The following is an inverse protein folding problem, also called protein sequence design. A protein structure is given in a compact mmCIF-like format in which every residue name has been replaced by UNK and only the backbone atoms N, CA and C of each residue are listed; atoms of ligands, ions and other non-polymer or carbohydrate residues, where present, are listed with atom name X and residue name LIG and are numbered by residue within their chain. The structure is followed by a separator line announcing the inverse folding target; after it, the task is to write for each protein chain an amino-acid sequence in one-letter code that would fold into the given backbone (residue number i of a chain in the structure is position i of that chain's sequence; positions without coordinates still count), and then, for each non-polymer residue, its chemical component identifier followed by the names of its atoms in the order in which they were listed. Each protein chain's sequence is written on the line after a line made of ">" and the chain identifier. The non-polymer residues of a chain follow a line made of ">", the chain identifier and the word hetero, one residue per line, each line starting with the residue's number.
data_IF_169351900173
#
_entry.id   IF_169351900173
#
_cell.length_a   1.000
_cell.length_b   1.000
_cell.length_c   1.000
_cell.angle_alpha   90.00
_cell.angle_beta   90.00
_cell.angle_gamma   90.00
#
_symmetry.space_group_name_H-M   'P 1'
#
loop_
_entity.id
_entity.type
_entity.pdbx_description
1 polymer ?
#
# COMPACT_ATOMS: atom_id res chain seq x y z
N UNK A 1 -8.53 -1.81 -29.17
CA UNK A 1 -7.55 -3.25 -28.88
C UNK A 1 -6.92 -3.37 -27.77
N UNK A 2 -7.13 -4.10 -27.31
CA UNK A 2 -6.56 -4.66 -25.80
C UNK A 2 -5.49 -4.57 -25.96
N UNK A 3 -4.60 -4.00 -24.91
CA UNK A 3 -2.72 -4.35 -25.26
C UNK A 3 -3.00 -5.23 -24.28
N UNK A 4 -2.69 -7.17 -25.02
CA UNK A 4 -2.36 -7.97 -23.91
C UNK A 4 -1.10 -8.22 -24.25
N UNK A 5 -0.27 -7.66 -24.11
CA UNK A 5 1.17 -7.54 -23.65
C UNK A 5 1.99 -6.21 -24.15
N UNK A 6 1.70 -5.58 -22.53
CA UNK A 6 2.55 -3.64 -22.47
C UNK A 6 3.50 -4.63 -21.57
N UNK A 7 4.70 -4.59 -21.49
CA UNK A 7 5.43 -4.83 -20.35
C UNK A 7 5.63 -4.02 -19.70
N UNK A 8 5.15 -4.17 -18.59
CA UNK A 8 5.52 -3.41 -16.89
C UNK A 8 6.13 -2.13 -17.13
N UNK A 9 7.82 -2.68 -17.92
CA UNK A 9 8.59 -1.47 -18.20
C UNK A 9 8.29 -0.54 -19.09
N UNK A 10 7.00 -0.76 -19.69
CA UNK A 10 6.92 0.65 -20.66
C UNK A 10 5.62 1.29 -19.80
N UNK A 11 5.18 1.55 -18.81
CA UNK A 11 4.45 1.94 -18.07
C UNK A 11 5.36 3.23 -17.76
N UNK A 12 4.31 4.03 -17.46
CA UNK A 12 4.87 5.79 -17.27
C UNK A 12 5.56 5.47 -15.68
N UNK A 13 7.11 6.25 -15.53
CA UNK A 13 7.42 5.79 -14.26
C UNK A 13 6.62 5.84 -13.15
N UNK A 14 6.29 6.94 -12.94
CA UNK A 14 4.97 7.17 -11.96
C UNK A 14 4.30 5.86 -11.35
N UNK A 15 3.32 5.17 -12.62
CA UNK A 15 2.83 4.32 -11.94
C UNK A 15 3.47 2.91 -11.75
N UNK A 16 4.36 2.83 -12.47
CA UNK A 16 5.36 1.92 -11.76
C UNK A 16 5.88 1.81 -10.69
N UNK A 17 6.14 2.91 -10.08
CA UNK A 17 6.53 3.65 -8.66
C UNK A 17 5.81 2.83 -7.78
N UNK A 18 4.47 3.88 -8.43
CA UNK A 18 3.44 3.09 -7.54
C UNK A 18 2.96 1.67 -6.89
N UNK A 19 2.77 0.72 -8.15
CA UNK A 19 2.52 -0.21 -7.95
C UNK A 19 3.79 -1.10 -7.41
N UNK A 20 5.30 -1.19 -7.62
CA UNK A 20 6.09 -1.25 -6.97
C UNK A 20 5.81 -1.01 -5.02
N UNK A 21 5.49 0.24 -5.53
CA UNK A 21 5.43 0.79 -3.74
C UNK A 21 4.34 0.42 -2.85
N UNK A 22 2.98 0.03 -3.66
CA UNK A 22 1.98 -1.17 -2.76
C UNK A 22 2.31 -2.18 -2.56
N UNK A 23 3.46 -2.55 -3.68
CA UNK A 23 3.45 -4.13 -3.24
C UNK A 23 4.53 -4.28 -1.90
N UNK A 24 5.96 -3.60 -1.99
CA UNK A 24 6.84 -3.29 -1.27
C UNK A 24 6.14 -2.77 0.11
N UNK A 25 5.17 -1.47 0.54
CA UNK A 25 4.18 -1.48 2.08
C UNK A 25 3.90 -2.44 2.61
N UNK A 26 2.92 -3.24 1.36
CA UNK A 26 2.24 -4.71 1.83
C UNK A 26 3.34 -5.79 2.38
N UNK A 27 4.21 -6.08 1.82
CA UNK A 27 5.56 -6.81 1.56
C UNK A 27 6.03 -6.36 3.50
N UNK A 28 6.20 -5.10 3.19
CA UNK A 28 7.23 -4.38 4.86
C UNK A 28 6.22 -4.67 5.99
N UNK A 29 4.97 -4.32 5.42
CA UNK A 29 3.70 -4.42 6.91
C UNK A 29 3.33 -6.17 7.18
N UNK A 30 3.67 -6.63 6.54
CA UNK A 30 2.95 -8.18 6.56
C UNK A 30 4.73 -8.83 7.48
N UNK A 31 5.46 -8.42 6.99
CA UNK A 31 6.72 -9.30 7.37
C UNK A 31 7.04 -8.33 8.49
N UNK A 32 7.05 -7.15 8.76
CA UNK A 32 7.44 -6.54 10.09
C UNK A 32 6.60 -6.78 11.49
N UNK A 33 5.17 -6.89 10.88
CA UNK A 33 4.15 -7.34 11.91
C UNK A 33 4.26 -8.46 12.30
N UNK A 34 4.51 -9.62 11.82
CA UNK A 34 4.72 -11.25 11.87
C UNK A 34 5.82 -11.32 12.77
N UNK A 35 6.82 -10.34 12.64
CA UNK A 35 8.14 -10.63 13.23
C UNK A 35 7.91 -9.97 14.61
N UNK A 36 7.15 -9.19 14.71
CA UNK A 36 7.42 -8.20 16.06
C UNK A 36 5.85 -8.81 16.67
N UNK A 37 5.14 -9.51 16.32
CA UNK A 37 3.62 -10.29 16.94
C UNK A 37 3.80 -11.59 17.02
N UNK A 38 4.80 -12.35 16.27
CA UNK A 38 4.80 -13.44 15.85
C UNK A 38 3.35 -14.40 15.12
N UNK A 39 2.54 -13.21 14.96
CA UNK A 39 1.63 -14.15 14.07
C UNK A 39 1.16 -13.43 13.03
N UNK A 40 0.54 -13.79 12.14
CA UNK A 40 0.20 -13.14 10.87
C UNK A 40 -1.57 -12.82 10.71
N UNK A 41 -2.01 -12.01 10.75
CA UNK A 41 -3.41 -11.70 10.52
C UNK A 41 -3.46 -12.02 8.73
N UNK A 42 -4.52 -13.44 8.66
CA UNK A 42 -4.91 -13.49 7.18
C UNK A 42 -5.93 -12.98 7.31
N UNK A 43 -6.59 -11.59 7.83
CA UNK A 43 -7.25 -10.66 7.17
C UNK A 43 -6.33 -9.60 6.44
N UNK A 44 -5.09 -9.14 7.14
CA UNK A 44 -4.06 -8.41 6.07
C UNK A 44 -3.48 -8.76 5.37
N UNK A 45 -2.92 -10.33 5.47
CA UNK A 45 -2.75 -11.06 4.34
C UNK A 45 -3.38 -11.00 2.65
N UNK A 46 -4.68 -11.77 2.89
CA UNK A 46 -5.95 -11.56 1.91
C UNK A 46 -6.14 -10.29 1.42
N UNK A 47 -6.32 -8.97 1.99
CA UNK A 47 -6.95 -7.49 2.03
C UNK A 47 -4.98 -7.17 0.81
N UNK A 48 -4.07 -7.89 1.37
CA UNK A 48 -3.15 -7.21 1.31
C UNK A 48 -2.69 -7.85 -0.22
N UNK A 49 -2.85 -9.03 -0.33
CA UNK A 49 -2.87 -9.93 -2.04
C UNK A 49 -3.90 -8.93 -2.82
N UNK A 50 -4.99 -8.77 -2.26
CA UNK A 50 -6.58 -7.62 -3.15
C UNK A 50 -6.06 -6.69 -3.48
N UNK A 51 -5.48 -6.04 -2.63
CA UNK A 51 -4.97 -4.57 -2.87
C UNK A 51 -3.91 -4.28 -4.13
N UNK A 52 -3.08 -5.60 -3.66
CA UNK A 52 -1.93 -5.81 -5.14
C UNK A 52 -2.02 -5.70 -6.40
N UNK A 53 -3.26 -6.92 -6.39
CA UNK A 53 -3.69 -7.47 -7.38
C UNK A 53 -4.79 -6.62 -8.20
N UNK A 54 -5.72 -5.76 -7.80
CA UNK A 54 -6.73 -4.70 -7.92
C UNK A 54 -5.43 -3.45 -8.50
N UNK A 55 -4.47 -2.98 -7.64
CA UNK A 55 -3.68 -1.84 -8.61
C UNK A 55 -2.93 -2.19 -9.92
N UNK A 56 -2.41 -3.68 -9.12
CA UNK A 56 -1.86 -4.75 -11.03
C UNK A 56 -3.01 -4.53 -12.37
N UNK A 57 -4.12 -4.28 -11.91
CA UNK A 57 -5.65 -5.11 -12.73
C UNK A 57 -5.67 -3.64 -13.74
N UNK A 58 -5.18 -2.66 -13.26
CA UNK A 58 -5.11 -1.23 -14.28
C UNK A 58 -6.53 -0.88 -14.73
N UNK A 59 -7.42 -0.90 -13.57
CA UNK A 59 -8.62 -0.58 -13.26
C UNK A 59 -8.78 0.33 -12.97
N UNK A 60 -9.64 1.38 -12.94
CA UNK A 60 -9.26 2.86 -12.49
C UNK A 60 -10.34 2.51 -10.81
N UNK A 61 -11.30 1.82 -11.02
CA UNK A 61 -12.12 1.54 -9.97
C UNK A 61 -11.09 0.83 -8.45
N UNK A 62 -9.83 -0.24 -9.22
CA UNK A 62 -9.14 -1.14 -7.83
C UNK A 62 -8.33 0.08 -7.99
N UNK A 63 -7.75 1.17 -8.21
CA UNK A 63 -6.50 2.31 -7.80
C UNK A 63 -7.02 2.71 -6.93
N UNK A 64 -8.69 3.60 -7.20
CA UNK A 64 -9.30 4.05 -6.05
C UNK A 64 -9.67 3.58 -4.90
N UNK A 65 -9.69 2.13 -4.88
CA UNK A 65 -10.01 1.22 -3.78
C UNK A 65 -8.61 1.21 -3.32
N UNK A 66 -7.83 0.61 -3.57
CA UNK A 66 -6.06 0.83 -3.19
C UNK A 66 -5.96 2.00 -2.63
N UNK A 67 -6.09 2.71 -2.55
CA UNK A 67 -6.05 4.34 -2.48
C UNK A 67 -6.47 4.30 -1.34
N UNK A 68 -7.85 3.90 -0.96
CA UNK A 68 -8.74 4.33 -0.30
C UNK A 68 -8.29 3.42 1.09
N UNK A 69 -7.76 2.16 0.77
CA UNK A 69 -7.16 1.13 1.31
C UNK A 69 -6.41 1.27 2.30
N UNK A 70 -5.66 1.78 1.52
CA UNK A 70 -3.54 2.26 2.19
C UNK A 70 -3.73 3.12 3.09
N UNK A 71 -4.97 4.07 2.58
CA UNK A 71 -5.15 5.49 3.69
C UNK A 71 -5.40 4.78 5.43
N UNK A 72 -6.76 4.09 4.78
CA UNK A 72 -7.45 3.63 6.17
C UNK A 72 -6.19 2.78 6.92
N UNK A 73 -5.22 1.99 6.29
CA UNK A 73 -4.57 1.31 7.20
C UNK A 73 -3.65 2.19 7.85
N UNK A 74 -3.15 3.47 6.88
CA UNK A 74 -1.87 4.29 7.43
C UNK A 74 -3.29 4.60 9.06
N UNK A 75 -3.94 4.82 8.81
CA UNK A 75 -5.11 5.53 10.16
C UNK A 75 -5.14 4.28 10.69
N UNK A 76 -5.63 3.16 11.04
CA UNK A 76 -5.62 2.00 12.09
C UNK A 76 -3.97 1.94 12.51
N UNK A 77 -3.06 1.78 11.63
CA UNK A 77 -1.42 1.86 12.53
C UNK A 77 -1.72 3.01 13.24
N UNK A 78 -1.22 4.32 13.00
CA UNK A 78 -1.97 5.41 13.29
C UNK A 78 -2.26 5.75 14.77
N UNK A 79 -3.63 5.16 14.67
CA UNK A 79 -4.61 4.73 15.78
C UNK A 79 -3.42 3.74 17.09
N UNK A 80 -3.30 2.89 16.66
CA UNK A 80 -2.51 2.15 17.14
C UNK A 80 -0.90 2.44 18.01
N UNK A 81 -0.38 3.21 17.09
CA UNK A 81 0.75 4.15 17.42
C UNK A 81 0.31 4.73 18.84
N UNK A 82 -0.23 5.79 18.44
CA UNK A 82 -0.94 6.77 19.48
C UNK A 82 -1.82 6.38 20.94
N UNK A 83 -2.49 4.89 20.49
CA UNK A 83 -2.75 4.28 22.18
C UNK A 83 -1.31 3.31 23.14
N UNK A 84 -0.14 2.98 22.08
CA UNK A 84 0.92 2.92 22.43
C UNK A 84 2.24 3.60 23.29
N UNK A 85 1.35 5.07 22.60
CA UNK A 85 1.89 5.75 23.10
C UNK A 85 1.85 6.12 24.87
N UNK A 86 0.02 6.67 24.57
CA UNK A 86 -0.96 6.57 25.75
C UNK A 86 -0.67 5.69 26.59
N UNK A 87 -0.52 4.34 26.24
CA UNK A 87 0.23 3.68 27.68
C UNK A 87 1.41 3.42 28.07
N UNK A 88 2.20 4.83 27.65
CA UNK A 88 3.34 4.92 27.96
C UNK A 88 4.69 3.53 28.12
N UNK A 89 4.25 3.11 26.99
CA UNK A 89 4.41 1.73 26.87
C UNK A 89 6.30 1.83 25.98
N UNK A 90 6.79 2.73 26.21
CA UNK A 90 8.04 3.23 25.20
C UNK A 90 9.27 2.13 25.43
N UNK A 91 8.66 1.03 25.79
CA UNK A 91 9.79 -0.09 25.81
C UNK A 91 10.85 -0.13 24.72
N UNK A 92 10.52 0.05 23.48
CA UNK A 92 11.83 -0.28 22.39
C UNK A 92 11.13 1.28 21.76
N UNK A 93 12.37 1.59 20.92
CA UNK A 93 11.79 2.42 19.74
C UNK A 93 11.46 1.62 18.19
N UNK A 94 11.84 0.00 18.23
CA UNK A 94 11.01 -0.51 17.32
C UNK A 94 10.15 -0.78 16.94
N UNK A 95 8.37 -0.58 17.52
CA UNK A 95 7.26 -0.62 16.56
C UNK A 95 7.30 0.92 16.61
N UNK A 96 7.70 1.97 16.84
CA UNK A 96 7.30 2.98 16.40
C UNK A 96 8.31 3.33 14.95
N UNK A 97 9.71 2.84 14.69
CA UNK A 97 9.84 3.02 13.47
C UNK A 97 9.55 2.01 12.66
N UNK A 98 8.62 0.83 12.67
CA UNK A 98 8.10 -0.10 11.96
C UNK A 98 6.99 0.38 11.75
N UNK A 99 5.73 0.84 12.91
CA UNK A 99 4.62 1.72 12.31
C UNK A 99 4.87 2.77 11.70
N UNK A 100 5.74 3.86 11.70
CA UNK A 100 5.60 5.13 11.29
C UNK A 100 6.20 5.00 9.87
N UNK A 101 7.11 3.60 9.37
CA UNK A 101 7.72 3.55 8.34
C UNK A 101 6.40 2.69 7.74
N UNK A 102 6.03 2.16 8.23
CA UNK A 102 4.25 1.24 7.47
C UNK A 102 3.96 2.31 6.88
N UNK A 103 3.27 3.38 7.92
CA UNK A 103 2.49 4.72 7.39
C UNK A 103 2.81 5.24 6.31
N UNK A 104 4.07 5.58 6.52
CA UNK A 104 5.04 6.38 5.55
C UNK A 104 4.80 6.15 3.78
N UNK A 105 5.26 4.49 3.95
CA UNK A 105 5.41 3.93 2.24
C UNK A 105 3.63 3.61 2.35
N UNK A 106 2.49 3.33 2.97
CA UNK A 106 1.43 3.37 2.64
C UNK A 106 0.82 4.92 2.13
N UNK A 107 1.34 5.82 2.61
CA UNK A 107 1.11 6.99 2.02
C UNK A 107 1.89 7.62 0.87
N UNK A 108 3.00 7.14 1.11
CA UNK A 108 3.66 7.36 -0.88
C UNK A 108 3.35 6.22 -1.35
N UNK A 109 2.91 5.66 -1.42
CA UNK A 109 2.37 4.51 -2.46
C UNK A 109 0.82 5.27 -2.65
N UNK A 110 0.18 5.40 -1.94
CA UNK A 110 -1.26 6.21 -2.53
C UNK A 110 -0.37 7.87 -3.36
N UNK A 111 0.09 8.31 -2.34
CA UNK A 111 0.63 9.72 -3.60
C UNK A 111 0.85 9.31 -4.82
N UNK A 112 1.50 8.45 -5.17
CA UNK A 112 1.42 8.40 -6.66
C UNK A 112 0.98 7.32 -7.37
N UNK A 113 -0.19 7.13 -6.97
CA UNK A 113 -1.16 6.51 -7.03
C UNK A 113 -2.55 7.71 -7.85
N UNK A 114 -1.99 8.28 -7.16
CA UNK A 114 -3.42 9.28 -7.29
C UNK A 114 -2.82 10.50 -8.40
N UNK A 115 -1.63 10.72 -8.89
CA UNK A 115 -0.66 11.79 -9.54
C UNK A 115 -1.64 11.78 -10.99
N UNK A 116 -1.96 13.16 -11.65
CA UNK A 116 -2.56 12.86 -12.76
C UNK A 116 -2.05 12.22 -13.94
N UNK A 117 -0.93 11.73 -13.96
CA UNK A 117 -0.22 10.93 -14.54
C UNK A 117 -0.69 9.40 -14.90
N UNK A 118 -0.86 8.89 -13.28
CA UNK A 118 -1.35 7.52 -13.18
C UNK A 118 -2.89 7.78 -13.61
N UNK A 119 -3.46 8.71 -13.34
CA UNK A 119 -5.44 9.00 -13.57
C UNK A 119 -5.10 8.51 -15.19
N UNK A 120 -4.45 9.61 -15.85
CA UNK A 120 -4.53 9.38 -17.28
C UNK A 120 -4.23 7.90 -17.88
N UNK A 121 -3.58 7.71 -17.13
CA UNK A 121 -2.81 6.03 -17.37
C UNK A 121 -3.87 5.03 -17.78
N UNK A 122 -4.88 5.05 -16.00
CA UNK A 122 -5.79 3.87 -15.77
C UNK A 122 -7.09 4.42 -16.80
N UNK A 123 -7.21 5.62 -17.12
CA UNK A 123 -8.40 5.78 -17.38
C UNK A 123 -8.68 5.80 -19.24
N UNK A 124 -7.04 5.71 -20.09
CA UNK A 124 -6.96 5.09 -21.14
C UNK A 124 -6.91 3.33 -21.42
N UNK A 125 -6.44 2.80 -19.99
CA UNK A 125 -6.37 0.95 -20.58
C UNK A 125 -8.40 0.90 -20.22
N UNK A 126 -9.58 1.30 -19.81
CA UNK A 126 -10.36 1.46 -19.90
C UNK A 126 -11.50 1.29 -21.19
N UNK A 127 -10.58 2.18 -21.78
CA UNK A 127 -11.37 2.46 -23.05
C UNK A 127 -11.12 1.51 -24.06
#
# INVERSE_FOLDING_TARGET
>A
MKPSNISFMNYPGTVRYGISLVIFSWMFFIISHASYTGHISLLHMTMGMLVCFLVYSMKNWGRIFTVAYDIGMSVMIGAELYLLVQSGSFSSLTPFVIKGGSIFLFILSSIFLLTSEARNFYREFIR
#
